data_IF_967605568002
#
_entry.id   IF_967605568002
#
_cell.length_a   1.000
_cell.length_b   1.000
_cell.length_c   1.000
_cell.angle_alpha   90.00
_cell.angle_beta   90.00
_cell.angle_gamma   90.00
#
_symmetry.space_group_name_H-M   'P 1'
#
loop_
_entity.id
_entity.type
_entity.pdbx_description
1 polymer ?
#
# COMPACT_ATOMS: atom_id res chain seq x y z
N UNK A 1 5.60 24.46 6.07
CA UNK A 1 5.99 24.20 4.24
C UNK A 1 4.00 24.02 3.70
N UNK A 2 4.53 24.56 2.56
CA UNK A 2 3.74 24.81 1.60
C UNK A 2 3.76 23.83 0.59
N UNK A 3 2.74 22.73 0.40
CA UNK A 3 3.40 22.30 -1.08
C UNK A 3 2.52 22.45 -2.40
N UNK A 4 3.10 22.71 -3.37
CA UNK A 4 2.75 23.14 -4.59
C UNK A 4 3.02 22.09 -5.31
N UNK A 5 1.88 21.42 -5.91
CA UNK A 5 2.17 20.26 -7.50
C UNK A 5 2.42 21.11 -8.36
N UNK A 6 3.49 20.85 -8.89
CA UNK A 6 3.86 20.62 -10.65
C UNK A 6 3.38 19.81 -11.45
N UNK A 7 3.13 20.40 -12.86
CA UNK A 7 2.84 19.89 -13.57
C UNK A 7 3.82 18.90 -13.92
N UNK A 8 3.46 17.24 -13.89
CA UNK A 8 4.16 16.35 -14.16
C UNK A 8 3.66 15.33 -15.14
N UNK A 9 3.69 15.15 -16.03
CA UNK A 9 3.28 14.89 -17.26
C UNK A 9 3.79 13.11 -16.97
N UNK A 10 2.70 11.89 -17.42
CA UNK A 10 2.99 10.54 -17.50
C UNK A 10 3.82 10.33 -18.95
N UNK A 11 4.60 9.43 -18.89
CA UNK A 11 6.09 9.30 -19.53
C UNK A 11 5.85 7.58 -20.38
N UNK A 12 5.85 6.79 -18.91
CA UNK A 12 5.83 5.44 -18.78
C UNK A 12 4.44 5.36 -18.20
N UNK A 13 3.71 4.17 -19.11
CA UNK A 13 2.39 3.48 -18.82
C UNK A 13 2.45 2.16 -18.98
N UNK A 14 3.11 1.29 -18.99
CA UNK A 14 3.29 -0.62 -19.56
C UNK A 14 2.19 -1.15 -18.46
N UNK A 15 3.32 -1.44 -17.05
CA UNK A 15 2.71 -1.73 -15.69
C UNK A 15 2.63 -0.97 -14.65
N UNK A 16 2.57 0.25 -15.00
CA UNK A 16 2.38 1.63 -13.97
C UNK A 16 2.40 2.86 -15.06
N UNK A 17 1.76 3.97 -14.12
CA UNK A 17 1.77 4.97 -14.89
C UNK A 17 3.30 5.92 -14.29
N UNK A 18 4.40 6.40 -14.83
CA UNK A 18 5.08 7.43 -14.51
C UNK A 18 5.99 8.51 -15.35
N UNK A 19 6.16 9.49 -14.61
CA UNK A 19 7.01 10.78 -15.47
C UNK A 19 8.15 10.31 -16.06
N UNK A 20 9.31 9.18 -15.49
CA UNK A 20 10.22 8.61 -15.72
C UNK A 20 10.02 7.16 -16.31
N UNK A 21 10.74 6.74 -17.32
CA UNK A 21 10.43 5.16 -17.42
C UNK A 21 11.15 4.49 -16.32
N UNK A 22 11.36 3.32 -15.74
CA UNK A 22 12.09 2.14 -15.23
C UNK A 22 13.33 2.68 -15.67
N UNK A 23 14.00 2.34 -16.88
CA UNK A 23 15.66 2.36 -16.85
C UNK A 23 16.06 4.12 -16.58
N UNK A 24 15.40 4.99 -16.75
CA UNK A 24 15.89 6.23 -16.17
C UNK A 24 16.08 6.66 -14.92
N UNK A 25 14.54 5.71 -14.39
CA UNK A 25 14.69 5.86 -12.73
C UNK A 25 15.77 4.98 -12.17
N UNK A 26 16.19 3.59 -12.49
CA UNK A 26 17.31 2.27 -12.20
C UNK A 26 18.53 3.02 -12.37
N UNK A 27 18.63 4.19 -13.16
CA UNK A 27 19.83 4.70 -13.39
C UNK A 27 20.12 5.23 -12.48
N UNK A 28 19.47 5.96 -11.96
CA UNK A 28 19.18 7.06 -10.66
C UNK A 28 19.42 6.14 -9.07
N UNK A 29 18.42 5.52 -9.28
CA UNK A 29 18.23 4.44 -7.94
C UNK A 29 19.46 3.27 -7.31
N UNK A 30 19.53 2.97 -8.80
CA UNK A 30 20.82 1.61 -8.50
C UNK A 30 22.35 2.43 -7.53
N UNK A 31 22.35 4.09 -7.74
CA UNK A 31 23.49 4.67 -7.12
C UNK A 31 22.96 4.78 -5.37
N UNK A 32 21.80 4.42 -5.20
CA UNK A 32 21.95 4.97 -3.43
C UNK A 32 21.14 3.65 -2.97
N UNK A 33 21.49 2.19 -3.62
CA UNK A 33 21.07 0.92 -3.06
C UNK A 33 22.53 1.20 -1.50
N UNK A 34 23.82 1.08 -1.88
CA UNK A 34 24.57 0.94 -0.49
C UNK A 34 24.15 2.03 0.33
N UNK A 35 23.84 3.69 -0.25
CA UNK A 35 23.17 4.39 1.14
C UNK A 35 22.11 4.33 1.90
N UNK A 36 21.01 3.78 1.25
CA UNK A 36 19.84 2.99 1.88
C UNK A 36 20.44 1.74 2.75
N UNK A 37 21.38 1.04 2.69
CA UNK A 37 21.71 -0.06 3.45
C UNK A 37 21.59 -1.22 2.75
N UNK A 38 21.23 -0.95 1.66
CA UNK A 38 21.02 -3.04 0.92
C UNK A 38 22.32 -3.19 0.68
N UNK A 39 22.33 -4.57 1.13
CA UNK A 39 23.75 -4.99 1.02
C UNK A 39 23.72 -6.84 0.17
N UNK A 40 22.25 -6.75 -0.40
CA UNK A 40 21.86 -8.11 -0.72
C UNK A 40 20.78 -7.57 -2.05
N UNK A 41 20.91 -7.95 -3.16
CA UNK A 41 19.64 -8.26 -3.61
C UNK A 41 19.72 -8.96 -5.00
N UNK A 42 18.54 -9.53 -4.78
CA UNK A 42 18.21 -10.71 -6.10
C UNK A 42 17.49 -10.70 -6.61
N UNK A 43 17.01 -11.86 -7.90
CA UNK A 43 16.10 -11.74 -8.37
C UNK A 43 15.42 -13.40 -8.44
N UNK A 44 14.17 -13.38 -7.39
CA UNK A 44 13.45 -14.49 -6.58
C UNK A 44 12.61 -14.85 -7.85
N UNK A 45 12.54 -14.50 -9.45
CA UNK A 45 11.46 -14.90 -9.99
C UNK A 45 11.29 -16.42 -10.29
N UNK A 46 12.35 -17.04 -10.14
CA UNK A 46 12.30 -18.79 -10.49
C UNK A 46 12.22 -19.20 -9.38
N UNK A 47 11.89 -19.16 -8.14
CA UNK A 47 11.60 -19.59 -7.32
C UNK A 47 9.40 -19.88 -7.31
N UNK A 48 8.45 -18.72 -8.21
CA UNK A 48 7.32 -19.99 -8.35
C UNK A 48 7.68 -20.22 -9.89
N UNK A 49 6.29 -20.63 -10.02
CA UNK A 49 6.47 -21.11 -12.14
C UNK A 49 5.35 -20.05 -12.57
N UNK A 50 4.90 -19.16 -12.13
CA UNK A 50 4.14 -17.61 -12.63
C UNK A 50 5.03 -17.08 -13.09
N UNK A 51 6.45 -17.14 -13.02
CA UNK A 51 7.54 -16.55 -13.80
C UNK A 51 7.21 -14.88 -14.11
N UNK A 52 6.68 -14.12 -13.07
CA UNK A 52 6.22 -12.81 -12.83
C UNK A 52 7.35 -12.24 -12.28
N UNK A 53 8.22 -11.28 -12.44
CA UNK A 53 9.39 -10.75 -11.96
C UNK A 53 8.98 -10.39 -10.85
N UNK A 54 9.93 -10.87 -9.60
CA UNK A 54 10.11 -10.38 -8.42
C UNK A 54 11.42 -10.46 -7.61
N UNK A 55 11.91 -9.57 -7.45
CA UNK A 55 13.35 -8.60 -6.72
C UNK A 55 13.06 -8.74 -5.20
N UNK A 56 14.12 -9.18 -4.87
CA UNK A 56 14.49 -9.30 -2.64
C UNK A 56 15.39 -8.23 -2.64
N UNK A 57 15.50 -7.74 -1.62
CA UNK A 57 17.06 -6.67 -0.96
C UNK A 57 17.13 -7.06 0.25
N UNK A 58 18.49 -7.16 0.51
CA UNK A 58 18.12 -7.07 2.21
C UNK A 58 18.94 -5.57 2.57
N UNK A 59 18.33 -5.51 3.93
CA UNK A 59 19.01 -4.55 4.93
C UNK A 59 19.09 -4.44 6.25
N UNK A 60 20.39 -5.10 6.35
CA UNK A 60 20.45 -5.73 7.59
C UNK A 60 21.13 -4.85 9.04
N UNK A 61 21.34 -3.82 8.58
CA UNK A 61 21.28 -3.05 9.25
C UNK A 61 19.86 -1.76 9.73
N UNK A 62 18.90 -2.46 9.20
CA UNK A 62 17.24 -1.71 9.34
C UNK A 62 16.95 -1.26 10.57
N UNK A 63 16.56 0.13 11.01
CA UNK A 63 15.92 -0.34 12.08
C UNK A 63 15.41 -0.81 13.21
N UNK A 64 15.37 -1.36 14.33
CA UNK A 64 14.88 -1.88 15.22
C UNK A 64 13.52 -2.17 15.18
N UNK A 65 12.87 -3.17 14.64
CA UNK A 65 11.14 -2.89 14.14
C UNK A 65 11.06 -3.19 12.92
N UNK A 66 11.50 -2.74 12.32
CA UNK A 66 11.74 -2.73 10.63
C UNK A 66 11.53 -4.38 9.88
N UNK A 67 11.22 -4.70 8.86
CA UNK A 67 11.59 -5.37 8.32
C UNK A 67 13.43 -5.30 7.27
N UNK A 68 14.09 -6.12 7.76
CA UNK A 68 15.03 -6.63 6.59
C UNK A 68 15.30 -6.45 5.30
N UNK A 69 14.04 -7.62 5.19
CA UNK A 69 14.24 -7.94 3.71
C UNK A 69 12.75 -6.87 2.71
N UNK A 70 13.09 -6.42 1.87
CA UNK A 70 12.51 -5.46 1.05
C UNK A 70 11.93 -6.61 -0.28
N UNK A 71 11.40 -6.11 -1.11
CA UNK A 71 10.47 -7.00 -2.35
C UNK A 71 9.94 -5.64 -3.31
N UNK A 72 10.35 -6.27 -4.25
CA UNK A 72 9.77 -5.48 -5.32
C UNK A 72 9.35 -6.03 -6.81
N UNK A 73 8.35 -5.55 -7.20
CA UNK A 73 7.49 -6.71 -8.86
C UNK A 73 7.39 -5.28 -9.74
N UNK A 74 7.56 -6.46 -11.00
CA UNK A 74 6.92 -5.51 -11.95
C UNK A 74 6.78 -6.62 -13.01
N UNK A 75 6.37 -5.93 -14.20
CA UNK A 75 5.93 -7.23 -15.37
C UNK A 75 7.35 -7.32 -16.23
N UNK A 76 7.78 -6.20 -15.99
CA UNK A 76 9.24 -6.61 -16.46
C UNK A 76 10.08 -6.93 -15.15
N UNK A 77 11.85 -6.99 -15.27
CA UNK A 77 12.52 -7.23 -14.53
C UNK A 77 13.16 -5.60 -14.28
N UNK A 78 13.69 -5.09 -15.09
CA UNK A 78 13.74 -3.58 -14.88
C UNK A 78 12.46 -3.07 -13.57
N UNK A 79 11.38 -3.31 -13.91
CA UNK A 79 10.61 -2.21 -13.31
C UNK A 79 10.43 -2.74 -11.56
N UNK A 80 10.63 -4.32 -11.82
CA UNK A 80 10.72 -5.81 -10.04
C UNK A 80 11.72 -4.87 -9.29
N UNK A 81 12.81 -4.64 -10.54
CA UNK A 81 14.40 -4.03 -9.52
C UNK A 81 14.05 -2.33 -8.87
N UNK A 82 13.36 -1.72 -10.24
CA UNK A 82 13.16 -0.23 -9.53
C UNK A 82 12.65 -0.47 -8.48
N UNK A 83 11.58 -1.07 -8.32
CA UNK A 83 10.27 -1.47 -7.26
C UNK A 83 10.97 -1.60 -5.82
N UNK A 84 12.09 -2.53 -6.23
CA UNK A 84 12.68 -3.00 -4.82
C UNK A 84 13.58 -2.35 -4.35
N UNK A 85 14.32 -1.41 -5.25
CA UNK A 85 15.30 -0.31 -4.34
C UNK A 85 13.94 0.72 -3.85
N UNK A 86 13.49 1.31 -4.56
CA UNK A 86 12.23 2.34 -4.52
C UNK A 86 11.85 2.12 -2.77
N UNK A 87 11.14 0.97 -2.90
CA UNK A 87 10.91 0.53 -1.72
C UNK A 87 11.91 0.44 -0.32
N UNK A 88 12.64 0.12 -0.48
CA UNK A 88 14.21 0.31 0.20
C UNK A 88 14.30 1.55 0.57
N UNK A 89 14.13 2.79 -0.11
CA UNK A 89 14.18 3.72 0.00
C UNK A 89 13.10 4.99 0.68
N UNK A 90 11.94 4.29 0.20
CA UNK A 90 10.74 4.45 1.50
C UNK A 90 10.98 4.17 2.49
N UNK A 91 11.72 3.24 2.88
CA UNK A 91 11.21 2.61 4.73
C UNK A 91 12.62 3.11 5.10
N UNK A 92 14.03 3.67 4.35
CA UNK A 92 14.72 4.08 5.05
C UNK A 92 14.30 5.26 5.46
N UNK A 93 14.12 6.10 4.23
CA UNK A 93 13.27 7.60 4.71
C UNK A 93 12.10 7.64 5.89
N UNK A 94 11.68 6.68 5.51
CA UNK A 94 10.27 6.68 6.93
C UNK A 94 10.83 6.33 8.42
N UNK A 95 11.70 5.67 8.64
CA UNK A 95 12.51 5.58 9.78
C UNK A 95 12.50 6.56 10.61
N UNK A 96 12.58 6.61 11.78
CA UNK A 96 12.49 7.59 13.05
C UNK A 96 14.00 8.18 13.46
N UNK A 97 14.58 9.23 12.65
CA UNK A 97 16.27 9.74 13.15
C UNK A 97 16.34 10.51 14.08
N UNK A 98 17.41 10.97 15.20
CA UNK A 98 17.79 11.81 16.14
C UNK A 98 17.49 13.27 15.22
N UNK A 99 17.59 13.49 14.22
CA UNK A 99 17.42 14.79 13.97
C UNK A 99 15.68 15.15 13.47
N UNK A 100 14.98 13.85 13.22
CA UNK A 100 13.56 14.06 13.14
C UNK A 100 13.13 14.55 14.66
N UNK A 101 13.40 14.10 15.16
CA UNK A 101 12.66 14.13 16.75
C UNK A 101 13.18 15.22 17.37
N UNK A 102 14.28 16.10 17.16
CA UNK A 102 14.50 17.27 17.29
C UNK A 102 14.06 18.32 16.96
N UNK A 103 12.98 18.41 16.05
CA UNK A 103 12.10 18.99 15.27
C UNK A 103 10.93 18.76 15.65
N UNK A 104 10.05 17.87 16.77
CA UNK A 104 9.19 18.00 17.23
C UNK A 104 8.12 18.51 18.41
N UNK A 105 7.49 18.80 18.30
CA UNK A 105 6.99 20.03 19.66
C UNK A 105 6.26 18.14 20.39
N UNK A 106 6.24 18.73 21.77
CA UNK A 106 6.05 18.17 22.57
C UNK A 106 4.89 18.39 23.96
N UNK A 107 3.74 18.50 23.43
CA UNK A 107 2.53 18.84 23.80
C UNK A 107 1.01 18.21 24.15
N UNK A 108 0.18 18.41 25.00
CA UNK A 108 -1.04 18.01 24.51
C UNK A 108 -1.81 18.02 23.68
N UNK A 109 -2.80 17.29 22.60
CA UNK A 109 -3.57 17.94 21.51
C UNK A 109 -5.09 19.20 21.99
N UNK A 110 -4.86 18.80 23.04
CA UNK A 110 -6.32 19.90 23.78
C UNK A 110 -5.56 21.28 24.27
N UNK A 111 -4.25 21.53 24.39
CA UNK A 111 -3.75 22.47 24.97
C UNK A 111 -3.69 23.06 22.80
N UNK A 112 -4.17 24.18 23.11
CA UNK A 112 -4.14 24.78 21.72
C UNK A 112 -4.45 26.31 21.76
N UNK A 113 -3.37 27.37 22.53
CA UNK A 113 -3.25 28.97 22.04
C UNK A 113 -2.34 28.58 20.78
N UNK A 114 -1.94 27.56 20.04
CA UNK A 114 -0.83 27.83 19.47
C UNK A 114 -1.40 28.10 18.04
N UNK A 115 -0.87 28.73 16.95
CA UNK A 115 -1.33 29.14 15.24
C UNK A 115 -1.33 28.09 14.42
N UNK A 116 -0.88 26.79 14.75
CA UNK A 116 -1.38 25.86 13.80
C UNK A 116 -2.17 24.72 14.48
N UNK A 117 -3.16 24.27 13.62
CA UNK A 117 -3.84 22.93 13.71
C UNK A 117 -3.58 21.93 13.99
N UNK A 118 -4.35 21.22 15.16
CA UNK A 118 -3.97 19.64 15.32
C UNK A 118 -4.67 18.63 15.15
N UNK A 119 -4.48 17.72 14.24
CA UNK A 119 -4.52 16.36 13.74
C UNK A 119 -5.56 15.75 15.01
N UNK A 120 -6.74 15.71 15.33
CA UNK A 120 -7.48 15.36 16.30
C UNK A 120 -6.98 13.77 16.08
N UNK A 121 -6.29 12.85 17.66
CA UNK A 121 -5.70 11.52 17.68
C UNK A 121 -7.35 10.71 17.47
N UNK A 122 -8.38 11.10 18.24
CA UNK A 122 -9.42 9.96 18.02
C UNK A 122 -9.94 9.90 16.36
N UNK A 123 -9.51 11.13 15.55
CA UNK A 123 -9.66 10.75 13.90
C UNK A 123 -8.83 9.83 12.85
N UNK A 124 -7.43 9.17 13.76
CA UNK A 124 -6.82 8.25 13.26
C UNK A 124 -7.49 6.86 13.52
N UNK A 125 -8.38 6.68 13.82
CA UNK A 125 -8.94 5.46 14.58
C UNK A 125 -8.07 4.71 15.38
N UNK A 126 -8.45 5.27 16.59
CA UNK A 126 -7.67 4.50 17.67
C UNK A 126 -8.31 3.23 17.85
N UNK A 127 -7.60 2.33 19.08
CA UNK A 127 -7.82 1.08 19.39
C UNK A 127 -9.03 1.31 20.51
N UNK A 128 -10.36 0.63 20.65
CA UNK A 128 -11.09 0.85 21.68
C UNK A 128 -10.77 0.80 22.87
N UNK A 129 -9.47 -0.14 23.23
CA UNK A 129 -8.35 -0.19 24.53
C UNK A 129 -7.62 1.38 24.74
N UNK A 130 -7.63 2.37 23.53
CA UNK A 130 -6.87 3.43 24.19
C UNK A 130 -7.27 3.97 25.07
N UNK A 131 -6.55 4.77 25.87
CA UNK A 131 -6.46 5.58 26.78
C UNK A 131 -5.97 7.51 26.53
N UNK A 132 -5.68 6.98 25.35
CA UNK A 132 -5.51 8.86 24.60
C UNK A 132 -6.64 9.80 24.95
N UNK A 133 -6.06 10.68 25.65
CA UNK A 133 -7.74 11.81 25.84
C UNK A 133 -6.75 12.90 26.05
N UNK A 134 -7.91 14.39 25.90
CA UNK A 134 -7.41 15.78 25.54
C UNK A 134 -5.78 15.79 26.41
N UNK A 135 -5.30 15.46 27.56
CA UNK A 135 -4.39 15.89 28.22
C UNK A 135 -3.07 14.99 28.35
N UNK A 136 -3.56 13.75 27.03
CA UNK A 136 -1.99 13.19 26.47
C UNK A 136 -1.67 13.67 25.75
N UNK A 137 0.49 13.79 26.39
CA UNK A 137 1.17 14.51 25.81
C UNK A 137 1.54 13.94 24.31
N UNK A 138 1.60 13.94 23.46
CA UNK A 138 2.29 13.65 21.90
C UNK A 138 2.81 14.05 21.17
N UNK A 139 4.03 13.28 20.84
CA UNK A 139 5.10 14.22 19.74
C UNK A 139 4.38 14.42 18.40
N UNK A 140 4.49 15.93 17.96
CA UNK A 140 3.58 16.02 17.10
C UNK A 140 4.80 16.58 15.92
N UNK A 141 4.95 16.46 14.64
CA UNK A 141 5.50 16.89 13.33
C UNK A 141 4.57 17.90 12.19
N UNK A 142 5.25 18.21 11.58
CA UNK A 142 4.36 19.32 10.47
C UNK A 142 4.06 18.60 9.27
N UNK A 143 2.83 18.38 8.61
CA UNK A 143 2.50 18.01 7.82
C UNK A 143 1.43 19.32 6.86
N UNK A 144 1.37 18.99 5.42
CA UNK A 144 0.34 19.91 4.77
C UNK A 144 -0.96 19.24 4.25
N UNK A 145 -2.10 19.95 4.51
CA UNK A 145 -3.42 19.35 4.48
C UNK A 145 -3.60 19.77 2.91
N UNK A 146 -3.49 19.04 1.63
CA UNK A 146 -3.83 19.01 0.66
C UNK A 146 -5.77 19.42 0.36
N UNK A 147 -6.26 19.35 1.18
CA UNK A 147 -7.48 19.88 1.10
C UNK A 147 -8.00 21.12 1.41
N UNK A 148 -7.56 21.45 2.79
CA UNK A 148 -7.51 22.94 3.26
C UNK A 148 -6.54 24.05 2.73
N UNK A 149 -5.68 23.22 2.26
CA UNK A 149 -4.25 23.81 1.73
C UNK A 149 -3.39 24.53 2.83
N UNK A 150 -3.37 24.03 4.32
CA UNK A 150 -2.90 24.82 5.55
C UNK A 150 -1.75 23.54 6.27
N UNK A 151 -1.10 24.47 6.57
CA UNK A 151 -0.24 23.66 7.18
C UNK A 151 -1.02 23.23 9.06
N UNK A 152 -0.52 21.71 9.10
CA UNK A 152 -1.18 21.27 10.14
C UNK A 152 -0.04 20.18 11.09
N UNK A 153 -0.59 20.04 12.52
CA UNK A 153 0.29 19.08 13.58
C UNK A 153 -0.18 17.72 13.52
N UNK A 154 0.62 16.51 13.23
CA UNK A 154 -0.18 15.63 12.82
C UNK A 154 1.34 14.83 14.33
N UNK A 155 0.55 13.73 14.89
CA UNK A 155 1.07 12.61 15.65
C UNK A 155 2.54 12.73 15.01
N UNK A 156 3.60 11.92 15.47
CA UNK A 156 4.59 11.67 15.04
C UNK A 156 4.56 10.19 14.98
N UNK A 157 3.71 9.78 15.65
CA UNK A 157 3.47 8.17 15.87
C UNK A 157 3.13 7.98 14.23
N UNK A 158 1.75 8.63 13.90
CA UNK A 158 1.61 8.04 12.26
C UNK A 158 2.35 8.48 10.75
N UNK A 159 3.11 8.84 11.27
CA UNK A 159 4.04 9.65 10.61
C UNK A 159 5.52 8.32 9.98
N UNK A 160 5.94 7.99 11.63
CA UNK A 160 7.43 7.31 11.60
C UNK A 160 7.17 5.98 11.46
N UNK A 161 7.56 5.21 10.64
CA UNK A 161 7.79 3.43 11.12
C UNK A 161 9.66 3.02 10.85
N UNK A 162 9.92 2.56 11.77
CA UNK A 162 9.44 2.21 13.09
C UNK A 162 9.17 3.18 14.03
N UNK A 163 8.32 3.61 15.04
CA UNK A 163 8.03 4.50 16.13
C UNK A 163 7.84 3.58 17.32
N UNK A 164 9.37 4.55 18.18
CA UNK A 164 9.27 4.06 19.48
C UNK A 164 8.95 5.40 20.62
N UNK A 165 8.28 6.11 20.95
CA UNK A 165 8.27 6.59 21.83
C UNK A 165 9.45 6.86 22.98
N UNK A 166 10.17 7.66 22.83
CA UNK A 166 10.73 8.00 23.79
C UNK A 166 10.62 9.22 25.36
N UNK A 167 8.96 9.69 25.16
CA UNK A 167 8.76 10.64 26.23
C UNK A 167 6.96 10.73 25.50
N UNK A 168 6.25 10.70 26.55
CA UNK A 168 4.72 10.64 26.06
C UNK A 168 4.12 9.34 25.83
N UNK A 169 2.95 9.79 24.75
CA UNK A 169 2.15 8.36 25.01
C UNK A 169 1.95 7.97 23.02
N UNK A 170 1.81 6.77 23.36
CA UNK A 170 1.79 6.25 21.53
C UNK A 170 0.57 6.18 21.45
N UNK A 171 0.05 6.28 20.35
CA UNK A 171 -1.48 6.06 19.67
C UNK A 171 -1.57 4.98 19.22
N UNK A 172 -0.92 4.15 18.63
CA UNK A 172 -0.91 2.69 18.24
C UNK A 172 0.52 1.75 17.47
N UNK A 173 0.19 1.05 17.25
CA UNK A 173 1.79 0.20 16.46
C UNK A 173 1.64 0.99 15.35
N UNK A 174 2.80 1.83 15.01
CA UNK A 174 2.92 2.13 13.52
C UNK A 174 3.71 1.06 13.11
N UNK A 175 2.71 1.82 11.56
CA UNK A 175 2.71 0.35 9.97
C UNK A 175 3.21 1.82 9.13
N UNK A 176 3.48 1.32 7.95
CA UNK A 176 4.11 1.94 6.70
C UNK A 176 3.25 2.54 6.19
N UNK A 177 1.28 2.19 6.06
CA UNK A 177 0.40 2.52 5.58
C UNK A 177 0.70 3.84 4.79
N UNK A 178 0.91 4.43 3.64
CA UNK A 178 0.51 5.43 3.19
C UNK A 178 2.24 5.87 2.98
N UNK A 179 3.01 5.22 3.41
CA UNK A 179 4.27 6.04 3.05
C UNK A 179 4.77 5.73 1.20
N UNK A 180 5.15 6.37 0.61
CA UNK A 180 5.76 6.42 -0.86
C UNK A 180 6.94 7.07 -1.08
N UNK A 181 7.79 6.46 -1.98
CA UNK A 181 8.40 7.13 -2.67
C UNK A 181 8.01 7.40 -4.30
N UNK A 182 8.74 8.13 -5.17
CA UNK A 182 8.34 8.64 -6.59
C UNK A 182 9.71 9.27 -6.89
N UNK A 183 9.65 9.31 -8.55
CA UNK A 183 10.94 10.00 -8.95
C UNK A 183 10.64 11.44 -8.80
N UNK A 184 9.26 12.03 -8.51
CA UNK A 184 9.10 13.47 -8.15
C UNK A 184 7.80 13.66 -6.79
N UNK A 185 7.64 14.81 -6.02
CA UNK A 185 6.92 14.81 -5.44
C UNK A 185 5.40 14.59 -5.79
N UNK A 186 5.09 14.87 -6.51
CA UNK A 186 3.63 14.35 -6.98
C UNK A 186 3.37 12.61 -7.32
N UNK A 187 4.21 12.33 -8.26
CA UNK A 187 4.47 10.87 -8.03
C UNK A 187 4.19 9.75 -6.61
N UNK A 188 5.12 10.11 -5.39
CA UNK A 188 5.06 9.88 -3.91
C UNK A 188 3.71 10.25 -3.46
N UNK A 189 3.35 11.45 -3.53
CA UNK A 189 1.75 12.11 -3.29
C UNK A 189 0.64 11.07 -3.62
N UNK A 190 0.66 10.57 -4.64
CA UNK A 190 -0.27 9.93 -5.81
C UNK A 190 -0.37 8.74 -5.13
N UNK A 191 0.49 7.58 -5.32
CA UNK A 191 1.13 6.29 -4.61
C UNK A 191 0.39 6.22 -3.58
N UNK A 192 1.13 7.11 -2.43
CA UNK A 192 0.99 7.04 -1.16
C UNK A 192 -0.99 7.82 -0.95
N UNK A 193 -1.40 8.34 -1.12
CA UNK A 193 -2.95 8.20 -1.54
C UNK A 193 -4.14 7.17 -2.26
N UNK A 194 -3.55 6.40 -3.20
CA UNK A 194 -3.66 5.32 -3.83
C UNK A 194 -3.17 4.38 -2.80
N UNK A 195 -2.63 4.03 -2.18
CA UNK A 195 -2.39 3.27 -1.26
C UNK A 195 -2.65 3.22 0.19
N UNK A 196 -3.60 4.53 0.74
CA UNK A 196 -4.46 4.41 2.25
C UNK A 196 -5.66 4.38 1.12
N UNK A 197 -6.22 4.70 0.47
CA UNK A 197 -7.83 3.92 -0.06
C UNK A 197 -7.59 2.67 -0.58
N UNK A 198 -6.86 2.25 -1.26
CA UNK A 198 -6.55 0.64 -1.09
C UNK A 198 -6.92 -0.02 0.00
N UNK A 199 -6.04 0.31 1.32
CA UNK A 199 -6.22 -0.46 2.91
C UNK A 199 -7.27 0.14 3.35
N UNK A 200 -7.79 1.13 3.11
CA UNK A 200 -9.16 1.60 2.99
C UNK A 200 -10.57 0.46 2.87
N UNK A 201 -9.97 0.29 1.48
CA UNK A 201 -11.60 -0.30 0.79
C UNK A 201 -10.87 -2.17 1.13
N UNK A 202 -10.07 -2.52 1.23
CA UNK A 202 -9.74 -3.63 1.88
C UNK A 202 -9.89 -4.17 3.25
N UNK A 203 -10.25 -3.22 4.17
CA UNK A 203 -10.64 -3.17 5.52
C UNK A 203 -11.83 -3.25 5.51
N UNK A 204 -13.17 -2.64 4.58
CA UNK A 204 -14.48 -3.09 4.25
C UNK A 204 -14.68 -4.26 4.06
N UNK A 205 -13.72 -4.72 2.55
CA UNK A 205 -13.78 -6.21 2.92
C UNK A 205 -14.11 -7.36 3.93
N UNK A 206 -12.78 -6.77 4.90
CA UNK A 206 -12.45 -8.05 5.81
C UNK A 206 -13.53 -7.69 7.38
N UNK A 207 -13.93 -6.33 7.12
CA UNK A 207 -14.81 -6.27 8.20
C UNK A 207 -16.12 -7.01 7.50
N UNK A 208 -16.71 -6.62 6.29
CA UNK A 208 -18.22 -6.99 5.83
C UNK A 208 -17.53 -8.65 5.53
N UNK A 209 -17.01 -9.03 5.40
CA UNK A 209 -16.38 -10.36 4.56
C UNK A 209 -17.39 -10.80 3.60
N UNK A 210 -17.11 -9.64 2.72
CA UNK A 210 -17.83 -9.51 1.19
C UNK A 210 -16.27 -8.54 0.62
N UNK A 211 -16.11 -9.68 -0.79
CA UNK A 211 -15.23 -8.88 -2.07
C UNK A 211 -15.30 -7.68 -2.68
N UNK A 212 -16.84 -7.78 -3.05
CA UNK A 212 -17.25 -6.46 -3.93
C UNK A 212 -17.74 -7.20 -5.09
N UNK A 213 -17.64 -6.92 -5.74
CA UNK A 213 -18.08 -7.93 -7.54
C UNK A 213 -17.02 -8.56 -8.47
N UNK A 214 -17.16 -10.08 -8.42
CA UNK A 214 -16.38 -10.17 -9.50
C UNK A 214 -16.17 -10.17 -10.71
N UNK A 215 -14.83 -9.52 -10.83
CA UNK A 215 -14.23 -9.21 -12.41
C UNK A 215 -14.41 -10.20 -13.77
N UNK A 216 -15.10 -10.16 -14.33
CA UNK A 216 -15.13 -11.00 -15.97
C UNK A 216 -13.58 -10.10 -16.84
N UNK A 217 -12.32 -11.11 -17.15
CA UNK A 217 -11.66 -10.74 -18.36
C UNK A 217 -11.95 -11.82 -19.52
N UNK A 218 -11.63 -11.03 -20.48
CA UNK A 218 -11.61 -11.57 -21.35
C UNK A 218 -10.72 -11.40 -22.58
N UNK A 219 -10.90 -12.03 -23.40
CA UNK A 219 -9.56 -11.25 -24.65
C UNK A 219 -9.45 -9.97 -25.39
N UNK A 220 -10.77 -9.36 -25.30
CA UNK A 220 -10.97 -7.46 -24.69
C UNK A 220 -9.50 -6.50 -23.96
N UNK A 221 -9.61 -7.18 -22.88
CA UNK A 221 -8.76 -6.99 -21.70
C UNK A 221 -6.99 -6.94 -22.25
N UNK A 222 -6.74 -7.44 -23.66
CA UNK A 222 -5.54 -7.83 -23.64
C UNK A 222 -3.98 -8.15 -23.31
N UNK A 223 -3.14 -7.48 -22.52
CA UNK A 223 -2.03 -7.97 -21.61
C UNK A 223 -2.97 -8.82 -20.55
N UNK A 224 -3.69 -8.10 -19.67
CA UNK A 224 -4.33 -8.84 -18.44
C UNK A 224 -4.95 -10.31 -18.48
N UNK A 225 -5.70 -10.21 -19.93
CA UNK A 225 -6.08 -11.52 -20.29
C UNK A 225 -5.01 -12.64 -20.93
N UNK A 226 -3.80 -11.70 -21.47
CA UNK A 226 -2.73 -13.05 -21.22
C UNK A 226 -2.22 -13.69 -20.14
N UNK A 227 -1.94 -12.51 -19.34
CA UNK A 227 -1.41 -12.63 -17.88
C UNK A 227 -2.54 -13.52 -16.57
N UNK A 228 -3.79 -13.89 -17.35
CA UNK A 228 -4.74 -14.88 -16.21
C UNK A 228 -4.65 -15.86 -17.21
N UNK A 229 -4.33 -16.47 -18.06
CA UNK A 229 -4.25 -17.36 -18.98
C UNK A 229 -3.04 -18.20 -18.36
N UNK A 230 -1.88 -17.18 -18.54
CA UNK A 230 -0.47 -18.02 -17.43
C UNK A 230 -0.88 -18.22 -16.11
N UNK A 231 -1.44 -17.90 -15.62
CA UNK A 231 -1.90 -17.89 -14.16
C UNK A 231 -2.68 -19.99 -14.44
N UNK A 232 -3.61 -19.49 -15.15
CA UNK A 232 -4.13 -21.18 -15.44
C UNK A 232 -3.84 -21.91 -15.70
N UNK A 233 -2.87 -21.63 -17.21
CA UNK A 233 -2.20 -22.76 -17.58
C UNK A 233 -1.03 -23.27 -16.43
N UNK A 234 -0.41 -22.03 -15.57
CA UNK A 234 0.28 -22.91 -14.51
C UNK A 234 -0.53 -23.82 -13.64
N UNK A 235 -1.66 -23.89 -13.40
CA UNK A 235 -2.70 -24.78 -12.45
C UNK A 235 -3.11 -23.53 -10.96
N UNK A 236 -3.26 -22.04 -11.70
CA UNK A 236 -3.00 -21.35 -10.89
C UNK A 236 -4.56 -20.56 -11.04
N UNK A 237 -5.81 -20.75 -10.04
CA UNK A 237 -6.69 -20.01 -10.50
C UNK A 237 -7.12 -18.80 -9.64
N UNK A 238 -7.66 -18.04 -11.08
CA UNK A 238 -7.31 -16.19 -10.40
C UNK A 238 -8.77 -16.06 -10.06
N UNK A 239 -9.26 -15.00 -8.83
CA UNK A 239 -10.06 -14.88 -8.46
C UNK A 239 -10.10 -13.17 -8.73
N UNK A 240 -10.42 -12.26 -9.61
CA UNK A 240 -10.64 -11.00 -9.76
C UNK A 240 -11.48 -10.33 -9.55
N UNK A 241 -11.53 -9.20 -8.01
CA UNK A 241 -12.78 -8.53 -7.45
C UNK A 241 -12.55 -7.09 -7.73
N UNK A 242 -13.04 -6.27 -8.11
CA UNK A 242 -13.48 -5.19 -7.74
C UNK A 242 -14.47 -4.79 -6.76
N UNK A 243 -13.75 -4.21 -5.55
CA UNK A 243 -13.76 -3.50 -4.22
C UNK A 243 -14.42 -2.28 -4.61
N UNK A 244 -15.86 -2.10 -4.90
CA UNK A 244 -16.63 -1.03 -4.58
C UNK A 244 -16.09 0.20 -3.08
N UNK A 245 -15.53 1.48 -3.73
CA UNK A 245 -15.65 2.31 -2.29
C UNK A 245 -16.42 3.90 -2.63
N UNK A 246 -16.15 4.63 -1.64
CA UNK A 246 -16.57 5.71 -1.66
C UNK A 246 -15.89 7.06 -2.01
N UNK A 247 -14.53 6.18 -2.10
CA UNK A 247 -13.45 7.42 -2.94
C UNK A 247 -13.98 7.36 -4.43
N UNK A 248 -14.47 6.36 -5.18
CA UNK A 248 -14.22 6.48 -6.65
C UNK A 248 -13.71 6.09 -7.48
N UNK A 249 -12.55 6.17 -6.85
CA UNK A 249 -11.50 5.01 -7.69
C UNK A 249 -11.22 3.40 -7.61
N UNK A 250 -10.44 2.27 -8.75
CA UNK A 250 -10.70 0.98 -8.77
C UNK A 250 -9.81 0.66 -8.02
N UNK A 251 -10.35 -0.20 -7.06
CA UNK A 251 -9.71 -1.42 -6.06
C UNK A 251 -9.79 -2.42 -6.95
N UNK A 252 -8.79 -3.09 -7.17
CA UNK A 252 -8.83 -4.38 -7.89
C UNK A 252 -8.13 -5.49 -6.63
N UNK A 253 -8.76 -6.40 -6.54
CA UNK A 253 -8.11 -7.11 -5.89
C UNK A 253 -7.62 -8.65 -6.38
N UNK A 254 -6.51 -9.57 -6.27
CA UNK A 254 -6.39 -10.76 -7.24
C UNK A 254 -6.29 -12.26 -5.95
N UNK A 255 -7.32 -12.83 -5.31
CA UNK A 255 -7.22 -14.16 -4.90
C UNK A 255 -6.72 -14.99 -5.95
N UNK A 256 -5.40 -16.01 -5.58
CA UNK A 256 -5.24 -17.18 -5.76
C UNK A 256 -5.37 -18.62 -5.63
N UNK A 257 -5.73 -18.98 -6.02
CA UNK A 257 -6.56 -20.54 -6.08
C UNK A 257 -5.51 -21.33 -7.02
N UNK A 258 -5.38 -22.34 -5.83
CA UNK A 258 -3.84 -23.54 -6.87
C UNK A 258 -4.36 -24.67 -6.47
N UNK A 259 -4.64 -25.23 -7.58
CA UNK A 259 -4.98 -26.97 -7.55
C UNK A 259 -4.23 -27.76 -6.92
N UNK A 260 -3.06 -27.99 -6.40
CA UNK A 260 -2.12 -27.98 -5.57
C UNK A 260 -2.88 -28.05 -4.07
N UNK A 261 -3.73 -27.51 -4.03
CA UNK A 261 -4.48 -27.60 -2.42
C UNK A 261 -3.23 -26.99 -1.83
N UNK A 262 -2.07 -26.52 -1.54
CA UNK A 262 -1.40 -25.68 -0.93
C UNK A 262 -2.22 -24.78 -0.08
N UNK A 263 -2.56 -24.94 1.09
CA UNK A 263 -3.27 -23.78 2.12
C UNK A 263 -2.31 -22.77 2.10
N UNK A 264 -1.10 -22.27 2.00
CA UNK A 264 0.08 -21.45 2.12
C UNK A 264 0.21 -20.97 0.93
N UNK A 265 -0.27 -21.02 -0.16
CA UNK A 265 -0.36 -20.49 -1.27
C UNK A 265 -1.69 -19.99 -2.05
N UNK A 266 -2.95 -20.29 -0.92
CA UNK A 266 -4.06 -19.02 -0.93
C UNK A 266 -3.83 -17.61 -0.78
N UNK A 267 -3.27 -17.08 -1.75
CA UNK A 267 -2.70 -15.91 -1.30
C UNK A 267 -3.79 -14.59 -2.24
N UNK A 268 -3.48 -13.42 -1.63
CA UNK A 268 -4.41 -12.34 -2.72
C UNK A 268 -3.58 -11.40 -2.70
N UNK A 269 -3.36 -10.71 -3.95
CA UNK A 269 -2.75 -9.37 -3.97
C UNK A 269 -3.78 -7.89 -4.00
N UNK A 270 -3.34 -7.15 -4.15
CA UNK A 270 -4.34 -5.44 -4.16
C UNK A 270 -4.23 -4.61 -4.98
N UNK A 271 -4.59 -3.50 -6.01
CA UNK A 271 -4.39 -2.26 -6.34
C UNK A 271 -5.00 -1.73 -6.39
N UNK A 272 -4.76 0.05 -6.09
CA UNK A 272 -5.84 0.83 -6.23
C UNK A 272 -4.64 1.93 -7.08
N UNK A 273 -5.60 2.03 -8.26
CA UNK A 273 -5.20 3.59 -9.21
C UNK A 273 -6.32 4.02 -9.98
N UNK A 274 -5.72 5.37 -10.90
CA UNK A 274 -7.05 6.46 -11.55
C UNK A 274 -7.19 5.28 -12.56
N UNK A 275 -6.26 3.93 -13.68
CA UNK A 275 -6.53 3.69 -14.01
C UNK A 275 -6.89 1.91 -13.72
N UNK A 276 -8.11 1.15 -14.15
CA UNK A 276 -8.46 0.24 -13.57
C UNK A 276 -7.18 -1.34 -14.06
N UNK A 277 -6.66 -0.72 -15.53
CA UNK A 277 -6.24 -1.91 -15.87
C UNK A 277 -4.61 -1.90 -14.78
N UNK A 278 -3.94 -0.47 -14.85
CA UNK A 278 -3.10 -0.63 -13.34
C UNK A 278 -3.38 -1.21 -12.27
N UNK A 279 -4.41 -0.57 -11.58
CA UNK A 279 -4.85 -1.65 -10.53
C UNK A 279 -4.52 -2.87 -10.59
N UNK A 280 -5.57 -3.44 -11.95
CA UNK A 280 -5.77 -5.39 -12.14
C UNK A 280 -3.86 -5.37 -11.96
N UNK A 281 -2.74 -4.92 -12.59
CA UNK A 281 -1.70 -4.92 -13.05
C UNK A 281 -0.92 -5.28 -11.56
N UNK A 282 -1.57 -4.24 -10.64
CA UNK A 282 -0.75 -4.21 -9.25
C UNK A 282 -1.09 -5.10 -8.53
N UNK A 283 -2.65 -5.43 -8.25
CA UNK A 283 -3.02 -6.76 -8.28
C UNK A 283 -2.29 -8.28 -8.26
N UNK A 284 -2.23 -8.56 -9.53
CA UNK A 284 -1.33 -9.66 -10.05
C UNK A 284 0.20 -9.76 -9.57
N UNK A 285 0.73 -8.51 -9.53
CA UNK A 285 2.43 -8.29 -9.32
C UNK A 285 2.36 -8.51 -7.62
N UNK A 286 1.49 -7.98 -7.03
CA UNK A 286 1.33 -8.28 -5.61
C UNK A 286 1.10 -9.63 -5.16
N UNK A 287 0.15 -10.24 -5.67
CA UNK A 287 -0.34 -11.80 -5.77
C UNK A 287 0.99 -12.44 -5.92
N UNK A 288 1.55 -12.41 -7.16
CA UNK A 288 2.52 -13.26 -7.00
C UNK A 288 3.94 -12.67 -6.38
N UNK A 289 4.46 -11.86 -5.91
CA UNK A 289 4.86 -11.13 -4.73
C UNK A 289 4.81 -11.96 -3.29
N UNK A 290 3.65 -12.07 -3.34
CA UNK A 290 2.96 -12.63 -2.05
C UNK A 290 3.31 -14.68 -1.91
N UNK A 291 2.86 -15.03 -3.34
CA UNK A 291 3.33 -16.47 -3.52
C UNK A 291 4.90 -16.74 -3.53
N UNK A 292 5.21 -15.68 -3.63
CA UNK A 292 7.07 -16.24 -3.75
C UNK A 292 7.40 -16.07 -2.85
N UNK A 293 7.16 -15.13 -1.62
CA UNK A 293 7.25 -15.06 -0.70
C UNK A 293 7.05 -15.91 0.04
N UNK A 294 5.97 -16.60 -0.10
CA UNK A 294 5.70 -17.70 1.16
C UNK A 294 6.60 -19.12 0.74
N UNK A 295 6.58 -19.58 -0.71
CA UNK A 295 7.69 -19.71 -1.31
C UNK A 295 8.84 -20.21 -0.71
N UNK A 296 9.43 -19.09 -0.44
CA UNK A 296 10.75 -18.93 -0.08
C UNK A 296 10.63 -19.23 1.68
N UNK A 297 9.56 -18.45 2.34
CA UNK A 297 9.47 -18.70 3.33
C UNK A 297 9.26 -20.35 4.16
N UNK A 298 8.66 -21.31 3.42
CA UNK A 298 8.76 -22.22 3.69
C UNK A 298 9.91 -23.08 3.19
N UNK A 299 10.63 -22.60 2.26
CA UNK A 299 12.15 -23.54 1.63
C UNK A 299 13.04 -22.99 3.51
N UNK A 300 13.08 -21.62 3.48
CA UNK A 300 13.88 -21.95 4.91
C UNK A 300 13.33 -22.21 6.15
N UNK A 301 11.76 -22.72 6.02
CA UNK A 301 11.31 -23.21 7.55
C UNK A 301 11.51 -24.88 7.22
N UNK A 302 11.51 -25.40 6.20
CA UNK A 302 11.86 -26.81 6.05
C UNK A 302 13.31 -26.84 6.22
N UNK A 303 14.21 -25.70 6.35
CA UNK A 303 15.64 -26.17 6.84
C UNK A 303 15.65 -25.96 8.44
N UNK A 304 15.18 -25.50 8.87
CA UNK A 304 15.07 -25.15 10.71
C UNK A 304 13.73 -26.10 11.04
N UNK A 305 13.32 -27.21 10.62
CA UNK A 305 12.54 -28.51 11.12
C UNK A 305 11.63 -27.57 12.60
N UNK A 306 10.64 -26.86 12.60
CA UNK A 306 9.47 -26.76 13.36
C UNK A 306 8.01 -26.75 12.66
N UNK A 307 7.51 -27.78 13.53
CA UNK A 307 6.14 -28.31 13.37
C UNK A 307 4.91 -26.91 13.66
N UNK A 308 4.29 -26.57 12.82
CA UNK A 308 3.07 -25.78 12.66
C UNK A 308 2.35 -25.37 11.22
N UNK A 309 1.44 -26.45 10.67
CA UNK A 309 0.74 -25.96 9.96
C UNK A 309 -1.02 -26.44 10.70
N UNK A 310 -1.58 -25.53 11.02
CA UNK A 310 -2.58 -25.23 11.81
C UNK A 310 -3.60 -25.86 11.08
N UNK A 311 -4.09 -25.20 10.24
CA UNK A 311 -5.25 -25.44 9.35
C UNK A 311 -5.06 -26.10 8.22
N UNK A 312 -6.49 -26.79 7.66
CA UNK A 312 -6.65 -27.40 6.15
C UNK A 312 -6.62 -26.70 5.47
N UNK A 313 -6.53 -26.89 4.09
CA UNK A 313 -6.62 -25.97 3.28
C UNK A 313 -8.12 -25.67 2.69
N UNK A 314 -9.41 -26.57 2.98
CA UNK A 314 -10.50 -26.43 2.70
C UNK A 314 -11.22 -26.15 4.30
N UNK A 315 -10.54 -25.92 5.44
CA UNK A 315 -10.58 -24.77 6.46
C UNK A 315 -10.33 -23.27 6.34
N UNK A 316 -9.06 -23.10 5.70
CA UNK A 316 -8.80 -21.56 5.07
C UNK A 316 -9.82 -21.51 4.10
N UNK A 317 -10.04 -21.57 3.22
CA UNK A 317 -10.87 -21.71 2.10
C UNK A 317 -12.38 -21.65 2.51
N UNK A 318 -13.03 -22.06 3.35
CA UNK A 318 -14.00 -22.11 3.79
C UNK A 318 -14.12 -20.73 4.71
N UNK A 319 -13.00 -20.43 5.41
CA UNK A 319 -12.93 -18.95 6.25
C UNK A 319 -13.01 -17.78 5.79
N UNK A 320 -12.11 -18.17 4.23
CA UNK A 320 -12.01 -16.79 3.24
C UNK A 320 -12.66 -16.74 2.22
N UNK A 321 -13.95 -17.67 2.29
CA UNK A 321 -15.14 -17.60 0.92
C UNK A 321 -15.71 -16.93 0.15
N UNK A 322 -15.50 -15.33 0.67
CA UNK A 322 -15.20 -13.99 0.14
C UNK A 322 -14.66 -13.78 -1.21
N UNK A 323 -13.61 -14.50 -0.95
CA UNK A 323 -12.58 -14.39 -2.19
C UNK A 323 -12.65 -15.47 -3.13
N UNK A 324 -12.78 -16.40 -2.68
CA UNK A 324 -12.97 -17.91 -3.42
C UNK A 324 -13.47 -18.46 -4.20
N UNK A 325 -15.12 -18.21 -3.48
CA UNK A 325 -16.58 -18.42 -4.08
C UNK A 325 -16.86 -18.01 -5.47
N UNK A 326 -17.12 -18.96 -6.40
CA UNK A 326 -17.85 -18.06 -7.43
C UNK A 326 -19.37 -17.75 -7.19
N UNK A 327 -19.40 -16.31 -7.27
CA UNK A 327 -20.77 -15.62 -7.42
C UNK A 327 -22.13 -16.36 -8.39
N UNK A 328 -21.50 -16.61 -9.95
CA UNK A 328 -22.82 -17.42 -10.19
C UNK A 328 -23.94 -18.56 -9.82
N UNK A 329 -23.73 -19.26 -8.70
CA UNK A 329 -24.25 -19.79 -7.45
C UNK A 329 -25.42 -19.11 -7.15
N UNK A 330 -25.81 -17.65 -6.41
CA UNK A 330 -27.03 -16.94 -6.11
C UNK A 330 -27.42 -16.17 -7.22
N UNK A 331 -28.78 -16.03 -6.73
CA UNK A 331 -29.68 -15.45 -8.18
C UNK A 331 -29.46 -13.99 -8.06
N UNK A 332 -28.06 -13.19 -9.06
CA UNK A 332 -28.15 -11.98 -9.00
C UNK A 332 -27.31 -11.98 -10.17
N UNK A 333 -27.30 -11.73 -11.53
CA UNK A 333 -26.74 -10.58 -12.72
C UNK A 333 -25.74 -8.91 -12.51
N UNK A 334 -26.14 -9.01 -10.67
CA UNK A 334 -25.24 -7.71 -10.22
C UNK A 334 -24.09 -7.79 -9.76
N UNK A 335 -23.55 -9.17 -9.69
CA UNK A 335 -22.30 -9.92 -9.05
C UNK A 335 -20.83 -9.77 -9.66
N UNK A 336 -21.10 -9.53 -10.96
CA UNK A 336 -20.15 -9.79 -12.17
C UNK A 336 -20.10 -8.28 -12.65
N UNK A 337 -18.89 -7.64 -12.91
CA UNK A 337 -18.20 -6.67 -14.07
C UNK A 337 -17.34 -6.49 -15.03
N UNK A 338 -17.62 -6.47 -16.53
CA UNK A 338 -16.58 -5.92 -16.97
C UNK A 338 -15.11 -5.27 -16.35
N UNK A 339 -13.84 -5.71 -17.05
CA UNK A 339 -12.75 -4.41 -16.46
C UNK A 339 -13.21 -3.13 -17.29
N UNK A 340 -13.68 -2.69 -17.86
CA UNK A 340 -13.76 -2.05 -18.72
C UNK A 340 -15.26 -0.67 -18.16
N UNK A 341 -15.88 -1.36 -17.72
CA UNK A 341 -16.43 -0.91 -16.86
C UNK A 341 -16.08 -0.27 -15.54
N UNK A 342 -15.12 -0.67 -15.16
CA UNK A 342 -14.58 0.37 -13.77
C UNK A 342 -14.50 1.48 -13.81
N UNK A 343 -14.58 2.54 -12.63
CA UNK A 343 -14.67 3.80 -13.11
C UNK A 343 -12.92 4.05 -13.57
N UNK A 344 -12.85 4.46 -14.90
CA UNK A 344 -11.65 5.30 -15.42
C UNK A 344 -11.71 6.90 -14.67
N UNK A 345 -10.01 6.95 -14.19
CA UNK A 345 -9.98 8.33 -13.58
C UNK A 345 -8.76 9.08 -14.39
N UNK A 346 -7.76 8.53 -14.74
CA UNK A 346 -6.49 8.83 -15.71
C UNK A 346 -6.35 10.06 -16.54
N UNK A 347 -5.60 10.75 -16.01
CA UNK A 347 -5.41 12.25 -16.77
C UNK A 347 -4.03 11.81 -17.76
N UNK A 348 -3.49 12.89 -18.08
CA UNK A 348 -2.12 12.80 -18.76
C UNK A 348 -0.97 13.34 -18.01
N UNK A 349 -1.55 13.60 -16.78
CA UNK A 349 -0.83 14.53 -15.84
C UNK A 349 -0.58 13.50 -14.32
N UNK A 350 0.38 13.58 -13.81
CA UNK A 350 0.46 12.94 -12.32
C UNK A 350 -0.22 13.94 -11.29
N UNK A 351 -0.16 15.40 -11.55
CA UNK A 351 -0.78 16.43 -10.41
C UNK A 351 -2.08 16.11 -11.00
N UNK A 352 -2.60 15.77 -12.09
CA UNK A 352 -3.98 15.79 -13.02
C UNK A 352 -4.76 14.57 -11.86
N UNK A 353 -3.78 13.67 -12.02
CA UNK A 353 -4.59 12.82 -11.07
C UNK A 353 -4.84 12.95 -9.02
N UNK A 354 -3.61 13.84 -9.07
CA UNK A 354 -4.54 13.95 -7.29
C UNK A 354 -5.27 15.18 -7.68
N UNK A 355 -5.22 15.93 -8.10
CA UNK A 355 -6.60 16.82 -8.53
C UNK A 355 -7.89 16.01 -8.37
N UNK A 356 -7.90 14.56 -9.04
CA UNK A 356 -8.84 13.93 -9.22
C UNK A 356 -9.55 13.23 -8.31
N UNK A 357 -8.21 12.98 -7.40
CA UNK A 357 -8.61 12.04 -6.15
C UNK A 357 -9.06 13.14 -5.05
N UNK A 358 -8.10 14.54 -4.84
CA UNK A 358 -8.73 15.33 -3.89
C UNK A 358 -10.33 15.77 -4.16
N UNK A 359 -10.75 15.73 -5.53
CA UNK A 359 -12.14 16.44 -5.57
C UNK A 359 -13.03 15.17 -5.10
N UNK A 360 -12.73 13.88 -5.28
CA UNK A 360 -13.20 12.69 -4.81
C UNK A 360 -13.32 12.32 -2.99
N UNK A 361 -12.22 12.61 -2.80
CA UNK A 361 -12.26 12.46 -1.14
C UNK A 361 -12.56 13.94 -0.69
N UNK A 362 -12.58 15.08 -1.23
CA UNK A 362 -13.39 15.87 -0.27
C UNK A 362 -15.18 15.53 -0.42
N UNK A 363 -15.49 14.87 -0.57
CA UNK A 363 -16.91 14.38 -0.18
C UNK A 363 -17.02 13.35 0.79
N UNK A 364 -16.23 12.88 1.04
CA UNK A 364 -15.55 11.43 1.85
C UNK A 364 -15.03 11.87 3.67
N UNK A 365 -13.72 12.85 3.09
CA UNK A 365 -13.23 13.25 4.37
C UNK A 365 -12.94 14.89 4.14
N UNK A 366 -12.51 15.34 5.98
CA UNK A 366 -12.08 16.37 5.77
C UNK A 366 -10.80 16.80 5.76
N UNK A 367 -9.84 16.11 5.51
CA UNK A 367 -8.30 16.14 5.35
C UNK A 367 -7.90 15.58 4.70
N UNK A 368 -6.83 15.37 3.82
CA UNK A 368 -5.76 14.40 3.29
C UNK A 368 -4.21 15.36 3.46
N UNK A 369 -3.69 14.57 4.07
CA UNK A 369 -2.61 15.31 5.00
C UNK A 369 -1.19 14.65 4.46
N UNK A 370 -0.53 15.24 4.00
CA UNK A 370 1.20 14.79 3.44
C UNK A 370 2.38 15.18 4.55
N UNK A 371 2.86 14.43 4.83
CA UNK A 371 4.28 14.83 5.42
C UNK A 371 5.55 14.57 4.39
N UNK A 372 6.51 15.56 3.88
CA UNK A 372 7.51 14.96 3.30
C UNK A 372 8.71 14.47 4.45
N UNK A 373 8.78 13.13 4.00
CA UNK A 373 10.07 12.39 4.95
C UNK A 373 10.85 12.33 3.78
N UNK A 374 11.33 13.03 2.69
CA UNK A 374 12.17 13.09 1.96
C UNK A 374 13.58 13.17 3.13
N UNK A 375 14.70 12.59 2.49
CA UNK A 375 16.43 12.66 2.97
C UNK A 375 16.99 13.44 1.97
N UNK A 376 17.35 14.38 2.46
CA UNK A 376 18.68 15.15 1.86
C UNK A 376 19.70 14.74 1.39
N UNK A 377 20.42 13.48 2.22
CA UNK A 377 21.47 12.67 1.60
C UNK A 377 21.21 11.54 0.37
N UNK A 378 19.40 11.38 -0.04
CA UNK A 378 19.21 10.26 -0.57
C UNK A 378 18.87 11.39 -1.92
N UNK A 379 17.98 12.43 -1.57
CA UNK A 379 17.47 13.27 -3.07
C UNK A 379 16.05 12.49 -3.53
N UNK A 380 15.71 11.23 -3.38
CA UNK A 380 14.40 10.42 -3.61
C UNK A 380 13.13 11.29 -3.06
N UNK A 381 12.20 12.25 -3.58
CA UNK A 381 11.27 12.28 -2.75
C UNK A 381 10.29 10.56 -2.24
N UNK A 382 9.98 10.75 -0.61
CA UNK A 382 9.45 10.34 -0.35
C UNK A 382 8.33 10.57 0.57
N UNK A 383 7.02 10.49 0.88
CA UNK A 383 5.81 10.93 1.87
C UNK A 383 5.49 9.96 2.13
N UNK A 384 4.63 10.58 3.72
CA UNK A 384 3.73 10.48 4.41
C UNK A 384 1.88 10.40 3.90
N UNK A 385 1.30 9.58 3.71
CA UNK A 385 0.02 10.21 3.19
C UNK A 385 -0.57 9.61 3.91
N UNK A 386 -1.60 10.81 5.29
CA UNK A 386 -2.46 10.22 6.02
C UNK A 386 -4.04 11.04 5.69
N UNK A 387 -4.72 9.95 5.46
CA UNK A 387 -6.79 10.23 5.33
C UNK A 387 -7.11 10.23 6.40
N UNK A 388 -7.09 10.95 7.97
CA UNK A 388 -8.01 10.58 8.92
C UNK A 388 -9.30 10.32 8.40
N UNK A 389 -9.73 9.16 9.36
CA UNK A 389 -11.03 8.42 9.11
C UNK A 389 -10.86 7.64 8.06
N UNK A 390 -9.85 7.15 7.47
CA UNK A 390 -10.39 5.98 6.76
C UNK A 390 -9.69 4.64 7.07
N UNK A 391 -10.24 3.76 7.27
CA UNK A 391 -10.15 2.59 8.06
C UNK A 391 -8.84 1.70 7.79
N UNK A 392 -8.41 0.95 8.54
CA UNK A 392 -6.96 0.32 8.72
C UNK A 392 -7.33 -0.98 9.23
N UNK A 393 -8.22 -1.54 9.31
CA UNK A 393 -8.57 -2.85 10.20
C UNK A 393 -7.84 -4.24 9.39
N UNK A 394 -7.89 -4.05 7.91
CA UNK A 394 -6.69 -4.67 7.38
C UNK A 394 -5.68 -5.11 7.79
N UNK A 395 -5.04 -4.51 8.10
CA UNK A 395 -3.71 -4.23 8.72
C UNK A 395 -3.43 -4.12 10.25
N UNK A 396 -4.54 -3.61 10.79
CA UNK A 396 -4.58 -3.78 12.65
C UNK A 396 -6.34 -3.93 13.27
N UNK A 397 -6.94 -4.85 13.75
CA UNK A 397 -8.12 -5.16 13.79
C UNK A 397 -8.42 -4.84 15.11
N UNK A 398 -7.55 -4.39 15.87
CA UNK A 398 -7.87 -3.34 16.84
C UNK A 398 -8.51 -1.90 16.68
N UNK A 399 -7.90 -1.37 15.18
CA UNK A 399 -8.48 -0.17 14.93
C UNK A 399 -9.55 -0.58 14.02
N UNK A 400 -10.81 0.35 14.30
CA UNK A 400 -12.19 0.18 13.59
C UNK A 400 -12.92 1.24 14.05
N UNK A 401 -13.03 2.41 12.52
CA UNK A 401 -13.83 3.45 12.55
C UNK A 401 -14.93 3.28 12.45
N UNK A 402 -15.47 4.53 12.68
CA UNK A 402 -16.98 4.38 12.19
C UNK A 402 -17.61 4.56 11.33
N UNK A 403 -17.00 4.92 10.14
CA UNK A 403 -17.46 4.78 9.20
C UNK A 403 -17.49 3.36 8.31
N UNK A 404 -17.06 1.93 8.67
CA UNK A 404 -17.88 1.56 8.87
C UNK A 404 -19.32 0.31 9.14
N UNK A 405 -19.85 1.88 10.12
CA UNK A 405 -20.61 1.03 10.89
C UNK A 405 -22.39 1.12 10.29
#
# INVERSE_FOLDING_TARGET
MKIRLKRTLKRYFFDTHRALTPAETLGEAEKLKEKVGITRMEDITALDKLNIPVYSASRPEAEEGAVSVYTGKGLTREQARVSVIMEAIERYSGELKARDRAKFLFESYDGGQGEKQKVDPASLILSRLSTIGPSSKLEWCEGYDLLREEEVLVPANAVFHPYVSNRGERLFRSDTNGIASGNNIEEAIFHGITEVIERDALSYVELKKNAGKQIEIDEGDGMIFELKERLESAGVLPHFWYIPSDTGFATVALALDNESKDASLLVYGAGTHSDPQIATIRAITEAAQSRVMQIESMRRDAMKATSARLMSYDAIKKRNRYWFEDKDKGNGKEEKVMLDELPKRATETIDGDIVVALDKLRRVVNRVIVVDVTREEIGVPVVRAIIPGFEVYARNPERVGSRYR
#
